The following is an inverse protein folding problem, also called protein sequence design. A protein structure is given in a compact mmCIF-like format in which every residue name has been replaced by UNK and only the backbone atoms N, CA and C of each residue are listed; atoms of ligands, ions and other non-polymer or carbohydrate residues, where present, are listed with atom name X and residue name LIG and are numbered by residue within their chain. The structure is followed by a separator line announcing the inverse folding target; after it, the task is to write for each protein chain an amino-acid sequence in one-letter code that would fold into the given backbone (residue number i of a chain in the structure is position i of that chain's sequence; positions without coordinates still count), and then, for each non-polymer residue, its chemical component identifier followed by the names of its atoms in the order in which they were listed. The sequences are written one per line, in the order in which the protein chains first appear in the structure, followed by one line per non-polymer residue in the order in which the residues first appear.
data_IF_416506403383
#
_entry.id   IF_416506403383
#
_cell.length_a   1.000
_cell.length_b   1.000
_cell.length_c   1.000
_cell.angle_alpha   90.00
_cell.angle_beta   90.00
_cell.angle_gamma   90.00
#
_symmetry.space_group_name_H-M   'P 1'
#
loop_
_entity.id
_entity.type
_entity.pdbx_description
1 polymer ?
#
# COMPACT_ATOMS: atom_id res chain seq x y z
N UNK A 1 3.17 -32.12 -18.74
CA UNK A 1 2.59 -31.68 -17.78
C UNK A 1 3.22 -30.04 -18.00
N UNK A 2 3.16 -29.15 -19.08
CA UNK A 2 4.36 -27.85 -19.49
C UNK A 2 3.02 -26.54 -19.84
N UNK A 3 1.98 -26.62 -19.38
CA UNK A 3 0.99 -25.41 -19.75
C UNK A 3 0.72 -24.68 -18.56
N UNK A 4 1.36 -24.29 -17.78
CA UNK A 4 0.96 -22.91 -16.65
C UNK A 4 2.09 -21.87 -16.32
N UNK A 5 3.03 -21.42 -17.36
CA UNK A 5 3.82 -20.32 -16.93
C UNK A 5 3.97 -18.98 -18.10
N UNK A 6 3.60 -18.88 -19.17
CA UNK A 6 3.02 -18.39 -20.11
C UNK A 6 1.78 -17.40 -20.01
N UNK A 7 1.18 -17.11 -19.28
CA UNK A 7 -0.06 -15.93 -18.59
C UNK A 7 0.30 -15.28 -17.73
N UNK A 8 1.63 -15.42 -16.76
CA UNK A 8 1.41 -14.42 -15.40
C UNK A 8 2.21 -13.16 -15.79
N UNK A 9 3.50 -13.19 -17.13
CA UNK A 9 4.20 -12.22 -17.62
C UNK A 9 3.80 -10.84 -17.87
N UNK A 10 2.58 -10.91 -18.35
CA UNK A 10 1.75 -9.65 -19.13
C UNK A 10 1.31 -8.60 -18.06
N UNK A 11 1.26 -9.23 -16.93
CA UNK A 11 0.53 -8.62 -15.96
C UNK A 11 1.18 -7.59 -15.40
N UNK A 12 2.81 -7.80 -15.37
CA UNK A 12 3.62 -6.73 -14.60
C UNK A 12 3.85 -5.45 -15.29
N UNK A 13 4.00 -5.46 -16.65
CA UNK A 13 4.11 -4.46 -17.61
C UNK A 13 3.11 -3.40 -17.57
N UNK A 14 1.65 -3.51 -17.48
CA UNK A 14 1.20 -2.99 -17.39
C UNK A 14 0.22 -2.20 -16.05
N UNK A 15 1.25 -1.96 -15.20
CA UNK A 15 1.02 -1.34 -13.92
C UNK A 15 -0.26 -1.47 -13.48
N UNK A 16 -1.32 -2.56 -13.88
CA UNK A 16 -2.32 -3.55 -13.10
C UNK A 16 -2.04 -4.67 -12.58
N UNK A 17 -2.00 -4.36 -11.07
CA UNK A 17 -1.65 -5.59 -10.48
C UNK A 17 -2.46 -6.96 -10.50
N UNK A 18 -2.17 -7.82 -11.36
CA UNK A 18 -2.87 -8.90 -11.74
C UNK A 18 -4.07 -9.14 -10.26
N UNK A 19 -5.15 -9.04 -10.33
CA UNK A 19 -6.74 -9.34 -9.69
C UNK A 19 -6.72 -10.37 -9.55
N UNK A 20 -5.81 -11.66 -9.90
CA UNK A 20 -5.99 -12.82 -9.16
C UNK A 20 -5.32 -12.98 -8.13
N UNK A 21 -3.94 -12.13 -7.79
CA UNK A 21 -2.97 -11.97 -6.60
C UNK A 21 -3.79 -11.73 -5.18
N UNK A 22 -5.13 -11.57 -5.29
CA UNK A 22 -5.37 -11.81 -3.92
C UNK A 22 -5.65 -13.01 -3.05
N UNK A 23 -5.34 -14.37 -3.16
CA UNK A 23 -5.11 -15.29 -2.61
C UNK A 23 -4.24 -15.28 -1.89
N UNK A 24 -2.72 -14.77 -2.56
CA UNK A 24 -1.87 -14.53 -1.27
C UNK A 24 -0.99 -12.99 -1.49
N UNK A 25 -1.85 -12.41 -0.58
CA UNK A 25 -1.35 -11.46 0.23
C UNK A 25 -0.08 -10.97 0.38
N UNK A 26 0.20 -12.23 0.95
CA UNK A 26 1.80 -12.71 1.64
C UNK A 26 2.71 -12.54 0.75
N UNK A 27 2.56 -13.41 -0.60
CA UNK A 27 3.15 -13.81 -1.36
C UNK A 27 3.93 -12.07 -1.94
N UNK A 28 2.55 -11.06 -2.22
CA UNK A 28 2.73 -9.64 -3.02
C UNK A 28 3.68 -9.19 -1.72
N UNK A 29 3.44 -8.82 -0.31
CA UNK A 29 4.38 -8.42 0.85
C UNK A 29 5.24 -8.97 1.00
N UNK A 30 5.66 -10.19 0.40
CA UNK A 30 7.25 -10.98 0.27
C UNK A 30 7.93 -10.00 -0.64
N UNK A 31 7.12 -10.03 -2.13
CA UNK A 31 8.13 -9.51 -3.45
C UNK A 31 8.48 -8.17 -3.04
N UNK A 32 7.36 -8.03 -2.60
CA UNK A 32 7.61 -5.77 -2.36
C UNK A 32 8.06 -5.70 -0.92
N UNK A 33 9.05 -6.50 -0.31
CA UNK A 33 9.73 -6.36 0.71
C UNK A 33 11.03 -6.39 0.37
N UNK A 34 11.29 -6.36 -0.68
CA UNK A 34 12.56 -6.14 -1.68
C UNK A 34 13.00 -4.49 -1.71
N UNK A 35 14.07 -3.97 -1.14
CA UNK A 35 14.59 -2.65 -1.61
C UNK A 35 14.55 -1.97 -2.49
N UNK A 36 14.71 -2.85 -4.09
CA UNK A 36 14.72 -2.28 -5.29
C UNK A 36 13.31 -2.11 -5.91
N UNK A 37 12.59 -3.21 -5.55
CA UNK A 37 11.24 -3.25 -5.89
C UNK A 37 10.18 -2.21 -5.28
N UNK A 38 10.40 -2.06 -3.66
CA UNK A 38 9.99 -0.81 -2.88
C UNK A 38 10.04 0.96 -4.21
N UNK A 39 11.48 1.13 -3.82
CA UNK A 39 11.51 2.24 -4.86
C UNK A 39 10.88 2.15 -5.99
N UNK A 40 10.87 1.20 -7.11
CA UNK A 40 9.83 1.26 -7.95
C UNK A 40 8.30 1.68 -7.80
N UNK A 41 8.18 0.25 -7.09
CA UNK A 41 6.73 0.96 -6.78
C UNK A 41 6.27 2.31 -5.94
N UNK A 42 7.05 2.64 -5.17
CA UNK A 42 6.98 4.19 -4.66
C UNK A 42 6.71 5.25 -6.32
N UNK A 43 7.67 4.96 -7.00
CA UNK A 43 7.88 5.96 -8.12
C UNK A 43 6.67 5.77 -9.24
N UNK A 44 5.91 4.51 -9.20
CA UNK A 44 4.88 4.25 -9.78
C UNK A 44 3.71 4.09 -9.32
N UNK A 45 3.68 5.39 -8.49
CA UNK A 45 2.08 5.50 -7.71
C UNK A 45 1.49 4.23 -6.95
N UNK A 46 2.21 3.40 -6.02
CA UNK A 46 2.20 2.19 -5.98
C UNK A 46 1.29 2.06 -4.64
N UNK A 47 1.51 3.52 -3.84
CA UNK A 47 0.57 4.12 -2.67
C UNK A 47 -1.03 3.68 -3.19
N UNK A 48 -1.26 4.59 -4.02
CA UNK A 48 -2.69 4.68 -4.49
C UNK A 48 -3.71 3.08 -4.96
N UNK A 49 -2.84 2.22 -5.65
CA UNK A 49 -3.05 1.12 -5.67
C UNK A 49 -3.28 0.14 -4.47
N UNK A 50 -2.78 0.63 -3.12
CA UNK A 50 -2.61 0.29 -1.87
C UNK A 50 -4.15 0.95 -1.16
N UNK A 51 -4.71 1.98 -1.59
CA UNK A 51 -6.12 2.94 -1.58
C UNK A 51 -6.76 1.94 -1.79
N UNK A 52 -6.61 1.59 -3.45
CA UNK A 52 -7.89 1.13 -3.43
C UNK A 52 -8.36 -0.32 -3.03
N UNK A 53 -7.22 -1.24 -2.39
CA UNK A 53 -7.54 -2.84 -1.56
C UNK A 53 -7.69 -2.82 -0.26
N UNK A 54 -7.49 -1.08 0.00
CA UNK A 54 -7.87 -0.99 1.61
C UNK A 54 -9.64 -0.77 1.62
N UNK A 55 -10.21 -0.08 0.55
CA UNK A 55 -10.51 0.77 0.76
C UNK A 55 -12.05 -0.12 -0.46
N UNK A 56 -11.80 -0.54 -1.42
CA UNK A 56 -12.98 -1.59 -2.26
C UNK A 56 -11.82 -3.22 -2.92
N UNK A 57 -12.33 -4.07 -2.41
CA UNK A 57 -11.54 -4.94 -3.29
C UNK A 57 -12.31 -4.56 -5.02
N UNK A 58 -11.60 -5.11 -5.58
CA UNK A 58 -11.49 -4.87 -7.05
C UNK A 58 -12.98 -5.97 -7.52
N UNK A 59 -13.67 -6.68 -6.74
CA UNK A 59 -15.00 -7.52 -7.06
C UNK A 59 -16.04 -7.02 -6.33
N UNK A 60 -15.68 -5.52 -5.42
CA UNK A 60 -16.12 -4.75 -5.07
C UNK A 60 -16.73 -5.22 -3.09
N UNK A 61 -16.05 -5.97 -3.22
CA UNK A 61 -16.35 -6.27 -1.91
C UNK A 61 -15.68 -5.51 -0.57
N UNK A 62 -15.71 -5.51 0.62
CA UNK A 62 -15.32 -4.36 2.12
C UNK A 62 -14.23 -5.73 1.97
N UNK A 63 -12.79 -5.02 1.88
CA UNK A 63 -11.38 -6.12 2.20
C UNK A 63 -11.97 -6.20 3.81
N UNK A 64 -11.26 -7.74 4.42
CA UNK A 64 -11.70 -7.96 5.79
C UNK A 64 -10.23 -7.46 6.33
N UNK A 65 -10.87 -6.75 8.03
CA UNK A 65 -9.84 -6.29 8.38
C UNK A 65 -8.16 -7.27 8.40
N UNK A 66 -8.74 -8.61 8.53
CA UNK A 66 -7.03 -8.65 8.67
C UNK A 66 -6.04 -8.44 7.59
N UNK A 67 -6.61 -8.11 6.30
CA UNK A 67 -6.02 -7.73 5.18
C UNK A 67 -5.46 -6.10 5.17
N UNK A 68 -6.28 -5.98 5.60
CA UNK A 68 -6.22 -3.99 5.89
C UNK A 68 -5.40 -3.99 6.74
N UNK A 69 -5.19 -4.87 8.00
CA UNK A 69 -4.04 -4.63 8.93
C UNK A 69 -2.31 -4.79 8.07
N UNK A 70 -2.59 -5.82 7.50
CA UNK A 70 -1.59 -6.18 6.74
C UNK A 70 -0.84 -5.70 5.80
N UNK A 71 -2.24 -4.72 5.10
CA UNK A 71 -1.70 -3.80 4.10
C UNK A 71 -1.02 -2.66 4.96
N UNK A 72 -1.97 -2.19 6.19
CA UNK A 72 -1.27 -1.03 7.13
C UNK A 72 0.21 -1.43 7.61
N UNK A 73 0.33 -2.47 8.14
CA UNK A 73 1.80 -2.78 8.33
C UNK A 73 3.06 -2.64 7.05
N UNK A 74 2.74 -3.15 6.36
CA UNK A 74 2.96 -2.88 5.02
C UNK A 74 3.56 -1.47 4.60
N UNK A 75 2.89 -1.10 4.50
CA UNK A 75 2.75 0.59 4.28
C UNK A 75 4.09 1.60 5.00
N UNK A 76 3.74 0.85 6.62
CA UNK A 76 4.15 1.39 7.74
C UNK A 76 5.86 1.14 7.44
N UNK A 77 6.34 0.26 7.38
CA UNK A 77 7.41 -0.62 6.82
C UNK A 77 8.27 0.10 5.57
N UNK A 78 7.34 0.80 4.64
CA UNK A 78 7.71 1.55 3.35
C UNK A 78 9.02 2.63 3.45
N UNK A 79 10.18 2.96 2.32
CA UNK A 79 10.73 3.61 2.67
C UNK A 79 10.12 5.26 2.08
N UNK A 80 8.87 5.62 2.62
CA UNK A 80 8.48 6.63 1.73
C UNK A 80 8.92 8.17 2.33
N UNK A 81 8.83 8.79 1.37
CA UNK A 81 9.87 9.94 1.13
C UNK A 81 8.67 11.29 0.68
N UNK A 82 8.38 11.98 1.36
CA UNK A 82 7.83 13.39 0.90
C UNK A 82 7.47 13.76 -0.03
N UNK A 83 7.87 13.15 -1.15
CA UNK A 83 7.49 13.44 -2.53
C UNK A 83 6.67 12.26 -3.20
N UNK A 84 6.58 11.04 -2.29
CA UNK A 84 5.47 10.26 -2.31
C UNK A 84 4.32 10.34 -1.70
N UNK A 85 4.01 11.24 -0.86
CA UNK A 85 3.13 11.49 -0.14
C UNK A 85 2.02 12.84 -0.71
N UNK A 86 2.29 13.40 -1.58
CA UNK A 86 1.64 14.87 -2.27
C UNK A 86 0.70 13.66 -3.79
N UNK A 87 -0.76 14.23 -2.93
CA UNK A 87 -1.71 13.97 -4.01
C UNK A 87 -2.40 12.74 -3.96
N UNK A 88 -1.58 12.39 -2.92
CA UNK A 88 -1.83 10.05 -2.76
C UNK A 88 -3.97 10.19 -2.46
N UNK A 89 -4.18 8.98 -2.52
CA UNK A 89 -5.72 8.67 -2.31
C UNK A 89 -5.30 7.92 -0.81
N UNK A 90 -4.22 7.56 -0.63
CA UNK A 90 -3.79 6.42 0.79
C UNK A 90 -3.85 7.58 1.92
N UNK A 91 -3.39 8.33 1.98
CA UNK A 91 -3.31 9.23 2.83
C UNK A 91 -4.62 9.63 3.62
N UNK A 92 -5.51 10.23 2.57
CA UNK A 92 -7.26 10.39 3.40
C UNK A 92 -7.87 9.23 3.63
N UNK A 93 -7.50 7.94 3.09
CA UNK A 93 -8.04 6.88 3.30
C UNK A 93 -7.11 6.52 5.16
N UNK A 94 -6.51 6.48 5.53
CA UNK A 94 -5.21 6.06 6.12
C UNK A 94 -6.01 7.45 7.60
N UNK A 95 -6.18 8.24 7.14
CA UNK A 95 -6.71 9.17 7.97
C UNK A 95 -7.73 8.98 8.61
N UNK A 96 -8.74 8.55 7.29
CA UNK A 96 -10.21 8.29 7.87
C UNK A 96 -10.28 6.96 9.00
N UNK A 97 -9.31 6.39 8.48
CA UNK A 97 -9.14 4.98 9.67
C UNK A 97 -8.74 5.38 11.22
N UNK A 98 -7.64 6.16 10.76
CA UNK A 98 -7.30 6.46 12.53
C UNK A 98 -8.40 7.41 13.10
N UNK A 99 -9.25 8.24 12.50
CA UNK A 99 -10.08 8.94 13.51
C UNK A 99 -11.44 8.26 13.28
N UNK A 100 -12.13 7.33 12.24
CA UNK A 100 -13.07 6.88 12.73
C UNK A 100 -13.38 4.85 12.86
N UNK A 101 -12.15 4.63 12.63
CA UNK A 101 -12.32 3.07 12.46
C UNK A 101 -12.70 2.36 14.20
N UNK A 102 -13.30 1.70 14.51
CA UNK A 102 -13.97 1.03 15.89
C UNK A 102 -13.23 -0.46 16.43
N UNK A 103 -11.95 -0.78 14.73
CA UNK A 103 -11.08 -1.79 15.32
C UNK A 103 -9.93 -0.92 16.23
N UNK A 104 -9.46 -0.98 17.14
CA UNK A 104 -8.40 -0.56 17.65
C UNK A 104 -7.15 -0.91 17.05
N UNK A 105 -6.80 -2.05 16.31
CA UNK A 105 -5.50 -2.23 15.91
C UNK A 105 -5.70 -1.85 14.71
N UNK A 106 -6.73 -1.33 13.86
CA UNK A 106 -6.36 -0.55 12.63
C UNK A 106 -6.33 0.87 12.52
N UNK A 107 -6.86 1.43 13.76
CA UNK A 107 -6.67 2.33 14.43
C UNK A 107 -4.82 2.88 14.89
N UNK A 108 -4.65 2.09 15.73
CA UNK A 108 -3.49 2.17 16.31
C UNK A 108 -2.65 2.54 15.04
N UNK A 109 -2.63 1.41 14.25
CA UNK A 109 -1.53 1.42 12.98
C UNK A 109 -1.39 2.57 12.19
N UNK A 110 -2.95 2.96 12.09
CA UNK A 110 -3.19 4.06 11.11
C UNK A 110 -2.64 5.32 11.84
N UNK A 111 -3.24 5.49 12.71
CA UNK A 111 -2.78 6.66 13.64
C UNK A 111 -0.85 6.97 13.62
N UNK A 112 -0.57 6.14 13.68
CA UNK A 112 1.49 5.99 13.39
C UNK A 112 1.59 6.06 11.91
N UNK A 113 1.27 5.84 11.18
CA UNK A 113 1.14 6.27 10.02
C UNK A 113 1.42 7.35 9.87
N UNK A 114 -0.03 8.19 9.90
CA UNK A 114 -0.17 9.67 9.79
C UNK A 114 0.43 10.48 10.79
N UNK A 115 1.18 10.01 11.70
CA UNK A 115 1.58 10.97 12.94
C UNK A 115 3.69 10.76 12.10
N UNK A 116 4.32 9.47 11.38
CA UNK A 116 5.04 9.34 10.43
C UNK A 116 5.13 10.30 9.50
N UNK A 117 3.90 10.05 8.55
CA UNK A 117 3.94 11.21 7.33
C UNK A 117 3.94 12.60 7.65
N UNK A 118 3.14 12.73 8.48
CA UNK A 118 3.40 14.22 9.02
C UNK A 118 4.56 14.97 9.31
N UNK A 119 5.22 14.33 10.20
CA UNK A 119 6.44 14.74 10.23
C UNK A 119 6.95 14.45 9.01
N UNK A 120 7.19 13.24 8.10
CA UNK A 120 7.97 13.88 6.67
C UNK A 120 7.99 14.97 6.16
N UNK A 121 6.08 15.74 5.91
CA UNK A 121 5.68 16.66 5.28
C UNK A 121 6.47 18.02 5.71
N UNK A 122 6.10 17.84 7.27
CA UNK A 122 6.90 19.04 8.18
C UNK A 122 8.59 19.16 8.04
N UNK A 123 9.36 18.33 7.89
CA UNK A 123 10.67 18.34 7.40
C UNK A 123 10.76 19.84 6.24
N UNK A 124 11.72 20.40 6.56
CA UNK A 124 12.16 21.74 6.22
C UNK A 124 13.21 20.72 5.41
N UNK A 125 13.10 21.41 3.78
CA UNK A 125 14.20 20.85 3.13
C UNK A 125 15.21 21.31 3.38
N UNK A 126 16.65 21.28 3.97
CA UNK A 126 18.00 21.66 3.92
C UNK A 126 18.36 22.40 2.62
N UNK A 127 18.16 23.49 2.62
CA UNK A 127 18.96 24.03 1.19
C UNK A 127 20.33 24.16 1.54
N UNK A 128 20.83 23.55 0.92
CA UNK A 128 22.71 23.23 1.03
C UNK A 128 22.81 24.94 -0.57
#
# INVERSE_FOLDING_TARGET
MHKCHTKDTIDFQNGKPALRKIQNIDDVIMKLSRSHIQKQFLAQKGLDNIADWIYKLPNGSEPPISLKKKLLQFVYGLPVKKQNLSGIKLGKIIYKISMKSDVKELKSIASKIVEKWSQLLNQKEEVD
#
